data_IF_265002310295
#
_entry.id   IF_265002310295
#
_cell.length_a   1.000
_cell.length_b   1.000
_cell.length_c   1.000
_cell.angle_alpha   90.00
_cell.angle_beta   90.00
_cell.angle_gamma   90.00
#
_symmetry.space_group_name_H-M   'P 1'
#
loop_
_entity.id
_entity.type
_entity.pdbx_description
1 polymer ?
#
# COMPACT_ATOMS: atom_id res chain seq x y z
N UNK A 1 -15.38 -14.45 -14.56
CA UNK A 1 -14.19 -13.39 -14.10
C UNK A 1 -14.39 -13.84 -12.23
N UNK A 2 -13.23 -13.78 -11.43
CA UNK A 2 -12.96 -14.21 -10.39
C UNK A 2 -12.72 -12.91 -10.06
N UNK A 3 -13.82 -12.15 -9.04
CA UNK A 3 -13.26 -10.55 -8.66
C UNK A 3 -12.22 -10.61 -7.36
N UNK A 4 -11.85 -11.98 -7.17
CA UNK A 4 -10.60 -11.82 -6.06
C UNK A 4 -9.43 -12.02 -6.36
N UNK A 5 -9.34 -12.84 -7.49
CA UNK A 5 -8.39 -13.18 -8.39
C UNK A 5 -7.45 -11.66 -9.28
N UNK A 6 -8.82 -11.14 -9.93
CA UNK A 6 -8.86 -9.47 -10.55
C UNK A 6 -8.39 -8.91 -9.87
N UNK A 7 -8.99 -8.55 -8.52
CA UNK A 7 -8.18 -7.60 -7.32
C UNK A 7 -6.79 -7.98 -6.76
N UNK A 8 -6.48 -8.81 -6.69
CA UNK A 8 -4.93 -9.49 -6.77
C UNK A 8 -3.91 -9.01 -7.50
N UNK A 9 -4.14 -9.65 -8.62
CA UNK A 9 -3.62 -9.04 -10.04
C UNK A 9 -3.51 -7.66 -10.04
N UNK A 10 -4.46 -7.10 -9.99
CA UNK A 10 -4.67 -5.63 -10.03
C UNK A 10 -3.62 -4.76 -9.02
N UNK A 11 -3.75 -5.36 -7.46
CA UNK A 11 -2.96 -4.69 -6.23
C UNK A 11 -1.86 -4.97 -6.42
N UNK A 12 -0.60 -6.32 -7.13
CA UNK A 12 0.32 -6.46 -7.52
C UNK A 12 0.63 -5.68 -8.37
N UNK A 13 0.15 -5.49 -9.55
CA UNK A 13 0.66 -4.23 -10.82
C UNK A 13 0.83 -2.90 -9.72
N UNK A 14 -0.26 -2.44 -9.31
CA UNK A 14 0.34 -1.36 -8.63
C UNK A 14 1.68 -1.08 -7.31
N UNK A 15 1.59 -2.04 -6.52
CA UNK A 15 2.41 -2.20 -6.08
C UNK A 15 3.65 -2.32 -6.45
N UNK A 16 3.93 -3.00 -7.82
CA UNK A 16 5.06 -2.91 -8.31
C UNK A 16 5.66 -1.55 -9.28
N UNK A 17 4.61 -0.74 -9.58
CA UNK A 17 4.61 1.06 -10.26
C UNK A 17 5.21 1.50 -9.04
N UNK A 18 4.51 1.13 -7.92
CA UNK A 18 4.49 2.25 -6.51
C UNK A 18 6.32 2.03 -5.92
N UNK A 19 6.95 0.87 -5.57
CA UNK A 19 7.99 -0.10 -5.78
C UNK A 19 8.93 1.39 -6.21
N UNK A 20 8.95 1.47 -7.66
CA UNK A 20 9.79 2.32 -8.39
C UNK A 20 9.65 3.94 -7.86
N UNK A 21 8.66 4.52 -6.84
CA UNK A 21 8.74 5.66 -6.10
C UNK A 21 9.58 6.47 -5.65
N UNK A 22 10.11 7.18 -5.64
CA UNK A 22 11.07 8.06 -5.06
C UNK A 22 10.76 9.65 -4.26
N UNK A 23 10.96 10.45 -3.50
CA UNK A 23 10.20 11.41 -3.40
C UNK A 23 11.68 11.65 -1.91
N UNK A 24 11.41 13.29 -1.55
CA UNK A 24 12.25 13.60 -0.58
C UNK A 24 11.35 14.41 0.07
N UNK A 25 11.22 14.78 1.21
CA UNK A 25 11.16 15.72 2.12
C UNK A 25 9.92 16.44 1.62
N UNK A 26 9.05 15.45 1.53
CA UNK A 26 7.55 15.93 1.01
C UNK A 26 6.47 16.09 2.23
N UNK A 27 5.57 16.91 2.18
CA UNK A 27 4.34 16.92 3.34
C UNK A 27 3.43 15.90 3.01
N UNK A 28 2.74 15.79 4.00
CA UNK A 28 1.65 14.60 3.97
C UNK A 28 0.57 14.78 2.75
N UNK A 29 0.41 16.06 2.40
CA UNK A 29 -0.12 16.44 1.74
C UNK A 29 0.38 16.20 -0.08
N UNK A 30 1.40 16.35 -0.14
CA UNK A 30 2.77 16.65 -1.20
C UNK A 30 2.17 14.96 -1.37
N UNK A 31 3.16 13.91 -0.43
CA UNK A 31 2.89 12.43 -0.35
C UNK A 31 1.98 12.03 -0.93
N UNK A 32 0.38 12.10 -0.55
CA UNK A 32 -0.74 12.03 -1.25
C UNK A 32 -1.07 12.46 -2.49
N UNK A 33 -0.86 13.25 -2.48
CA UNK A 33 -0.68 14.06 -3.99
C UNK A 33 0.07 13.07 -5.39
N UNK A 34 1.55 13.19 -4.38
CA UNK A 34 1.94 12.70 -5.68
C UNK A 34 1.72 11.09 -5.99
N UNK A 35 1.29 9.93 -4.39
CA UNK A 35 1.12 8.53 -4.92
C UNK A 35 -0.45 8.48 -5.71
N UNK A 36 -1.51 9.99 -5.83
CA UNK A 36 -2.44 9.82 -6.61
C UNK A 36 -2.01 10.19 -8.31
N UNK A 37 -1.31 10.69 -8.03
CA UNK A 37 -0.61 10.72 -9.51
C UNK A 37 0.25 9.46 -9.92
N UNK A 38 1.10 9.02 -9.11
CA UNK A 38 1.24 7.50 -9.23
C UNK A 38 0.56 6.82 -9.82
N UNK A 39 -1.01 6.55 -9.04
CA UNK A 39 -1.77 5.70 -9.31
C UNK A 39 -2.38 5.85 -10.77
N UNK A 40 -2.76 7.75 -11.09
CA UNK A 40 -2.85 7.98 -12.26
C UNK A 40 -2.81 7.47 -13.77
N UNK A 41 -1.34 7.58 -13.70
CA UNK A 41 -0.03 7.52 -14.15
C UNK A 41 -0.12 5.99 -14.70
N UNK A 42 -0.02 5.25 -13.29
CA UNK A 42 0.05 3.63 -14.37
C UNK A 42 -1.21 2.97 -14.44
N UNK A 43 -2.44 3.07 -13.77
CA UNK A 43 -4.11 3.37 -14.45
C UNK A 43 -4.17 3.46 -15.85
N UNK A 44 -3.66 5.33 -16.67
CA UNK A 44 -3.57 5.24 -17.42
C UNK A 44 -2.52 4.27 -18.53
N UNK A 45 -1.34 4.19 -18.02
CA UNK A 45 -0.31 3.14 -18.54
C UNK A 45 -1.20 2.15 -19.09
N UNK A 46 -1.72 1.60 -18.27
CA UNK A 46 -2.71 -0.25 -18.31
C UNK A 46 -4.16 0.05 -18.90
N UNK A 47 -4.25 1.30 -19.85
CA UNK A 47 -5.46 1.20 -20.77
C UNK A 47 -6.28 1.77 -20.22
N UNK A 48 -6.54 2.33 -19.14
CA UNK A 48 -7.94 2.67 -17.70
C UNK A 48 -7.83 4.65 -18.07
N UNK A 49 -9.44 4.37 -18.27
CA UNK A 49 -10.07 5.63 -18.14
C UNK A 49 -9.92 6.10 -16.63
N UNK A 50 -9.75 6.96 -16.30
CA UNK A 50 -9.28 7.48 -15.13
C UNK A 50 -9.82 8.73 -14.82
N UNK A 51 -10.67 8.66 -13.68
CA UNK A 51 -11.75 10.04 -12.81
C UNK A 51 -10.71 10.10 -11.39
N UNK A 52 -10.43 11.86 -10.84
CA UNK A 52 -9.89 11.89 -10.10
C UNK A 52 -11.04 12.17 -9.32
N UNK A 53 -11.03 12.00 -7.61
CA UNK A 53 -12.18 12.79 -7.04
C UNK A 53 -13.61 12.23 -7.63
N UNK A 54 -13.47 11.18 -7.80
CA UNK A 54 -15.24 10.25 -8.40
C UNK A 54 -16.09 10.10 -7.35
N UNK A 55 -17.25 10.23 -7.98
CA UNK A 55 -18.24 9.69 -6.48
C UNK A 55 -18.60 8.42 -6.12
N UNK A 56 -18.39 8.23 -4.33
CA UNK A 56 -18.59 7.20 -4.10
C UNK A 56 -19.93 6.66 -4.30
N UNK A 57 -20.29 5.96 -4.06
CA UNK A 57 -21.31 5.29 -4.06
C UNK A 57 -21.65 5.33 -2.42
N UNK A 58 -21.29 5.08 -1.63
CA UNK A 58 -21.35 5.16 -0.09
C UNK A 58 -22.37 7.00 0.29
N UNK A 59 -23.00 6.96 0.49
CA UNK A 59 -23.78 8.28 1.08
C UNK A 59 -23.48 9.57 2.18
N UNK A 60 -23.46 10.79 2.55
CA UNK A 60 -22.66 10.92 3.56
C UNK A 60 -23.84 11.32 4.29
N UNK A 61 -23.59 10.84 5.79
CA UNK A 61 -23.99 10.89 6.95
C UNK A 61 -25.16 12.06 6.76
N UNK A 62 -25.86 12.60 8.01
CA UNK A 62 -26.57 13.69 7.94
C UNK A 62 -25.96 14.41 8.72
N UNK A 63 -25.86 16.17 8.61
CA UNK A 63 -26.81 16.84 8.12
C UNK A 63 -26.21 16.83 6.60
N UNK A 64 -25.60 16.20 5.77
CA UNK A 64 -24.28 15.88 4.53
C UNK A 64 -25.12 15.50 3.53
N UNK A 65 -26.71 14.76 3.53
CA UNK A 65 -27.48 13.79 3.31
C UNK A 65 -27.45 14.14 1.66
N UNK A 66 -27.35 15.39 1.00
CA UNK A 66 -27.62 16.35 -0.17
C UNK A 66 -25.80 16.01 -1.08
N UNK A 67 -24.89 15.62 -0.39
CA UNK A 67 -23.31 16.03 -0.89
C UNK A 67 -22.91 14.19 -1.34
N UNK A 68 -22.08 14.16 -2.01
CA UNK A 68 -21.74 12.99 -2.37
C UNK A 68 -20.43 12.77 -1.95
N UNK A 69 -20.05 11.34 -1.08
CA UNK A 69 -18.46 11.21 -0.25
C UNK A 69 -17.98 11.26 -1.66
N UNK A 70 -15.92 11.46 -2.00
CA UNK A 70 -15.22 11.32 -3.01
C UNK A 70 -14.31 9.77 -2.70
N UNK A 71 -14.03 8.81 -3.79
CA UNK A 71 -12.81 8.92 -4.05
C UNK A 71 -11.97 9.79 -4.50
N UNK A 72 -10.55 9.06 -3.93
CA UNK A 72 -9.22 9.37 -4.49
C UNK A 72 -9.16 9.10 -6.21
N UNK A 73 -9.66 8.39 -6.69
CA UNK A 73 -9.02 7.66 -8.20
C UNK A 73 -10.14 6.81 -7.97
N UNK A 74 -10.96 6.45 -9.59
CA UNK A 74 -11.64 5.39 -10.02
C UNK A 74 -11.27 5.21 -11.44
N UNK A 75 -11.08 4.21 -11.89
CA UNK A 75 -10.93 3.50 -13.20
C UNK A 75 -11.56 2.64 -13.95
N UNK A 76 -12.03 2.89 -15.16
CA UNK A 76 -12.77 2.32 -16.15
C UNK A 76 -12.52 1.55 -17.22
N UNK A 77 -13.17 0.24 -17.68
CA UNK A 77 -12.70 0.18 -18.91
C UNK A 77 -13.34 -1.09 -19.09
N UNK A 78 -13.72 -1.21 -20.91
CA UNK A 78 -14.74 -2.12 -21.05
C UNK A 78 -14.44 -3.51 -20.95
N UNK A 79 -13.65 -3.83 -20.69
CA UNK A 79 -13.13 -5.26 -20.97
C UNK A 79 -13.16 -6.07 -19.03
N UNK A 80 -12.95 -5.31 -18.07
CA UNK A 80 -12.62 -5.54 -16.83
C UNK A 80 -13.35 -4.88 -15.65
N UNK A 81 -13.86 -5.28 -14.73
CA UNK A 81 -14.55 -4.43 -13.68
C UNK A 81 -14.07 -2.75 -13.05
N UNK A 82 -14.60 -2.20 -12.61
CA UNK A 82 -14.05 -1.09 -12.66
C UNK A 82 -13.06 -1.26 -10.73
N UNK A 83 -11.61 -0.04 -11.46
CA UNK A 83 -11.35 -0.22 -9.97
C UNK A 83 -11.28 0.88 -9.29
N UNK A 84 -11.17 1.02 -7.48
CA UNK A 84 -10.99 2.38 -7.09
C UNK A 84 -10.66 2.55 -5.59
N UNK A 85 -9.41 3.35 -5.79
CA UNK A 85 -8.35 3.56 -5.16
C UNK A 85 -8.82 5.10 -4.27
N UNK A 86 -8.13 4.66 -2.74
CA UNK A 86 -8.13 5.33 -1.75
C UNK A 86 -6.84 5.62 -1.56
N UNK A 87 -5.95 6.63 -0.65
CA UNK A 87 -5.07 7.19 -0.50
C UNK A 87 -5.13 7.71 0.71
N UNK A 88 -4.46 6.94 2.03
CA UNK A 88 -4.15 7.05 3.41
C UNK A 88 -3.37 7.17 4.01
N UNK A 89 -2.61 8.39 4.32
CA UNK A 89 -1.70 7.74 5.74
C UNK A 89 -1.89 7.60 7.18
N UNK A 90 -3.29 7.45 7.73
CA UNK A 90 -4.25 6.97 8.55
C UNK A 90 -5.60 5.77 8.71
N UNK A 91 -5.48 5.03 9.21
CA UNK A 91 -6.68 4.29 9.56
C UNK A 91 -7.70 4.88 9.90
N UNK A 92 -8.58 5.08 8.57
CA UNK A 92 -9.52 5.57 8.76
C UNK A 92 -10.99 4.94 8.58
N UNK A 93 -11.71 4.23 9.27
CA UNK A 93 -12.67 3.78 9.13
C UNK A 93 -14.14 3.85 8.34
N UNK A 94 -13.77 5.24 7.95
CA UNK A 94 -15.23 5.67 7.16
C UNK A 94 -14.44 5.32 5.42
N UNK A 95 -13.05 5.08 5.40
CA UNK A 95 -12.53 4.60 4.33
C UNK A 95 -12.76 3.11 3.88
N UNK A 96 -12.58 2.93 5.13
CA UNK A 96 -13.07 0.94 4.86
C UNK A 96 -14.71 1.00 4.37
N UNK A 97 -15.67 1.87 5.11
CA UNK A 97 -16.60 1.65 4.79
C UNK A 97 -17.04 2.12 3.29
N UNK A 98 -16.28 3.24 2.56
CA UNK A 98 -16.90 3.56 1.61
C UNK A 98 -16.10 2.22 0.26
N UNK A 99 -15.17 1.51 0.88
CA UNK A 99 -14.71 0.50 0.51
C UNK A 99 -15.07 -0.53 0.09
N UNK A 100 -15.49 -0.96 0.86
CA UNK A 100 -16.71 -2.29 1.29
C UNK A 100 -17.87 -1.77 0.13
N UNK A 101 -18.64 -0.82 0.65
CA UNK A 101 -19.53 -0.45 -0.39
C UNK A 101 -19.52 -0.12 -1.60
N UNK A 102 -18.20 0.05 -2.14
CA UNK A 102 -17.56 0.19 -3.47
C UNK A 102 -17.19 -1.63 -4.07
N UNK A 103 -16.99 -2.22 -3.22
CA UNK A 103 -16.94 -3.57 -3.54
C UNK A 103 -18.94 -3.98 -3.49
N UNK A 104 -19.51 -4.09 -2.60
CA UNK A 104 -20.67 -4.46 -3.25
C UNK A 104 -21.71 -4.32 -4.60
N UNK A 105 -21.17 -2.85 -5.01
CA UNK A 105 -21.16 -2.50 -6.20
C UNK A 105 -20.41 -2.90 -7.43
N UNK A 106 -19.48 -4.25 -7.06
CA UNK A 106 -18.99 -4.87 -8.00
C UNK A 106 -17.39 -3.75 -8.74
N UNK A 107 -17.12 -3.44 -8.24
CA UNK A 107 -15.41 -2.52 -8.16
C UNK A 107 -14.75 -3.71 -7.34
N UNK A 108 -13.46 -3.18 -7.74
CA UNK A 108 -12.14 -3.95 -7.07
C UNK A 108 -11.64 -2.31 -6.20
N UNK A 109 -12.15 -2.89 -5.00
CA UNK A 109 -11.41 -1.58 -3.61
C UNK A 109 -10.19 -1.80 -3.73
N UNK A 110 -9.34 -0.62 -3.99
CA UNK A 110 -7.95 -0.87 -3.18
C UNK A 110 -7.60 0.05 -2.06
N UNK A 111 -7.39 0.03 -0.75
CA UNK A 111 -6.78 1.02 -0.17
C UNK A 111 -5.29 0.95 -0.36
N UNK A 112 -5.16 1.89 -0.69
CA UNK A 112 -3.14 2.42 -0.72
C UNK A 112 -3.15 2.86 0.47
N UNK A 113 -2.19 2.57 1.26
CA UNK A 113 -1.63 3.22 3.00
C UNK A 113 -0.50 3.02 2.63
N UNK A 114 -0.14 4.77 2.98
CA UNK A 114 1.58 5.08 2.72
C UNK A 114 1.47 5.29 4.66
N UNK A 115 3.19 5.62 4.50
CA UNK A 115 3.44 5.94 6.46
C UNK A 115 4.68 4.51 6.76
N UNK A 116 4.76 5.18 8.24
CA UNK A 116 5.96 4.13 8.69
C UNK A 116 5.55 2.50 8.63
N UNK A 117 6.48 1.72 8.41
CA UNK A 117 5.24 0.83 8.89
C UNK A 117 4.81 0.22 9.90
N UNK A 118 3.85 -1.17 9.60
CA UNK A 118 2.89 -1.26 11.18
C UNK A 118 1.45 -1.21 10.34
N UNK A 119 1.20 -1.42 8.85
CA UNK A 119 -0.56 -1.31 8.58
C UNK A 119 -0.99 -2.44 8.80
N UNK A 120 -2.44 -2.21 9.58
CA UNK A 120 -3.02 -3.09 9.55
C UNK A 120 -4.35 -3.50 8.34
N UNK A 121 -4.10 -4.58 8.00
CA UNK A 121 -5.05 -5.04 7.34
C UNK A 121 -6.17 -5.43 7.45
N UNK A 122 -6.73 -4.59 5.72
CA UNK A 122 -8.52 -4.14 6.09
C UNK A 122 -9.00 -5.35 5.69
N UNK A 123 -10.43 -5.67 6.34
CA UNK A 123 -11.10 -6.73 5.65
C UNK A 123 -11.78 -6.91 4.25
N UNK A 124 -11.60 -8.61 4.37
CA UNK A 124 -11.89 -8.69 2.77
C UNK A 124 -13.03 -8.09 2.13
N UNK A 125 -13.39 -7.55 1.05
CA UNK A 125 -12.35 -8.26 -0.17
C UNK A 125 -11.54 -7.01 -0.48
N UNK A 126 -11.44 -5.54 0.23
CA UNK A 126 -10.42 -4.86 0.30
C UNK A 126 -9.09 -5.64 -0.01
N UNK A 127 -8.51 -4.80 -1.29
CA UNK A 127 -6.72 -4.99 -1.26
C UNK A 127 -6.15 -4.01 -0.71
N UNK A 128 -5.10 -3.99 0.04
CA UNK A 128 -4.20 -3.20 0.82
C UNK A 128 -2.87 -3.43 -0.14
N UNK A 129 -2.39 -1.88 -0.71
CA UNK A 129 -1.29 -1.56 -1.28
C UNK A 129 -0.16 -0.80 -0.33
N UNK A 130 0.87 -1.05 0.34
CA UNK A 130 1.91 -0.25 1.00
C UNK A 130 2.61 0.19 0.22
N UNK A 131 2.56 1.63 0.97
CA UNK A 131 3.91 2.54 0.37
C UNK A 131 4.78 2.61 1.84
N UNK A 132 5.71 2.47 1.94
CA UNK A 132 6.46 2.67 3.32
C UNK A 132 7.62 3.82 2.85
N UNK A 133 7.80 4.93 4.06
CA UNK A 133 8.25 6.23 4.01
C UNK A 133 8.83 6.31 5.47
N UNK A 134 10.45 6.95 5.21
CA UNK A 134 10.86 7.40 6.27
C UNK A 134 10.18 8.95 6.64
N UNK A 135 10.06 9.53 8.00
CA UNK A 135 9.54 10.63 8.39
C UNK A 135 10.66 11.18 9.48
N UNK A 136 10.85 12.30 9.45
CA UNK A 136 11.56 13.64 10.07
C UNK A 136 10.62 14.58 10.42
N UNK A 137 11.04 15.23 11.69
CA UNK A 137 10.75 16.58 12.10
C UNK A 137 11.53 17.39 10.87
N UNK A 138 10.07 18.46 10.24
CA UNK A 138 10.70 19.88 9.47
C UNK A 138 10.92 20.83 10.06
N UNK A 139 11.33 21.87 9.41
CA UNK A 139 11.49 23.05 10.34
C UNK A 139 10.26 23.16 10.67
N UNK A 140 10.71 24.47 12.00
CA UNK A 140 9.29 24.95 13.30
C UNK A 140 8.46 25.40 11.92
N UNK A 141 7.26 24.74 12.25
CA UNK A 141 5.43 25.37 11.76
C UNK A 141 5.37 24.56 10.47
N UNK A 142 6.55 23.71 10.04
CA UNK A 142 6.39 22.86 8.72
C UNK A 142 5.82 21.77 8.86
N UNK A 143 5.56 20.76 10.39
CA UNK A 143 5.03 19.63 10.08
C UNK A 143 6.18 18.73 9.88
N UNK A 144 5.67 17.06 10.01
CA UNK A 144 6.34 15.85 9.73
C UNK A 144 6.74 16.04 7.70
N UNK A 145 8.77 15.67 7.75
CA UNK A 145 8.88 15.55 6.26
C UNK A 145 9.32 13.77 6.06
N UNK A 146 8.49 13.60 4.55
CA UNK A 146 8.44 12.25 4.53
C UNK A 146 9.53 12.18 2.98
N UNK A 147 10.06 10.80 3.53
CA UNK A 147 10.81 10.33 2.10
C UNK A 147 10.77 9.09 1.80
N UNK A 148 10.89 9.02 0.80
CA UNK A 148 10.75 7.46 0.07
C UNK A 148 12.34 7.01 -0.71
N UNK A 149 12.72 6.22 -0.72
CA UNK A 149 13.76 5.64 -1.47
C UNK A 149 13.70 4.29 -1.70
N UNK A 150 13.93 3.83 -2.75
CA UNK A 150 13.98 2.59 -3.81
C UNK A 150 14.04 1.49 -2.50
N UNK A 151 13.55 0.34 -2.78
CA UNK A 151 14.54 -0.80 -1.55
C UNK A 151 15.72 -0.91 -2.23
N UNK A 152 15.69 -1.16 -3.58
CA UNK A 152 17.32 -1.70 -3.82
C UNK A 152 18.74 -0.49 -3.53
N UNK A 153 18.32 0.67 -3.33
CA UNK A 153 19.10 1.92 -2.95
C UNK A 153 19.54 2.12 -0.90
N UNK A 154 18.63 0.44 -0.39
CA UNK A 154 18.76 0.53 1.24
C UNK A 154 20.08 0.09 0.99
N UNK A 155 21.36 1.17 2.04
CA UNK A 155 22.95 0.26 2.33
C UNK A 155 22.01 -1.07 2.85
N UNK A 156 23.30 -2.26 2.85
CA UNK A 156 22.76 -3.49 3.78
C UNK A 156 22.90 -3.00 5.44
N UNK A 157 22.09 -3.21 6.17
CA UNK A 157 21.96 -3.01 7.23
C UNK A 157 23.43 -3.50 8.01
N UNK A 158 23.58 -2.37 9.14
CA UNK A 158 25.20 -2.40 9.40
C UNK A 158 25.36 -3.88 10.63
N UNK A 159 26.07 -5.04 10.13
CA UNK A 159 26.15 -5.72 11.05
C UNK A 159 27.74 -5.59 11.94
N UNK A 160 27.21 -5.07 13.24
CA UNK A 160 28.26 -4.83 13.73
C UNK A 160 29.22 -6.62 14.55
N UNK A 161 29.93 -6.75 13.70
CA UNK A 161 31.32 -7.68 13.48
C UNK A 161 31.85 -7.53 15.08
N UNK A 162 30.98 -8.42 15.97
CA UNK A 162 31.47 -9.03 17.24
C UNK A 162 32.14 -9.96 17.19
N UNK A 163 33.58 -9.36 17.33
CA UNK A 163 34.56 -10.14 17.18
C UNK A 163 34.49 -11.60 18.09
N UNK A 164 33.88 -12.40 17.20
CA UNK A 164 33.53 -14.03 18.33
C UNK A 164 35.29 -14.09 18.94
N UNK A 165 35.15 -14.74 19.85
CA UNK A 165 36.92 -15.00 20.28
C UNK A 165 36.80 -16.63 20.00
N UNK A 166 37.73 -17.42 20.12
CA UNK A 166 38.36 -18.54 19.87
C UNK A 166 37.14 -19.57 20.00
N UNK A 167 36.25 -19.98 19.40
CA UNK A 167 34.85 -21.13 20.53
C UNK A 167 35.82 -22.29 19.76
N UNK A 168 35.84 -23.27 21.14
CA UNK A 168 35.66 -24.54 21.26
C UNK A 168 34.77 -25.30 20.22
N UNK A 169 35.48 -26.21 19.22
CA UNK A 169 34.07 -26.71 18.78
C UNK A 169 33.37 -28.17 19.86
N UNK A 170 32.44 -28.24 20.30
CA UNK A 170 31.34 -29.27 20.43
C UNK A 170 30.94 -29.51 19.46
N UNK A 171 31.48 -31.24 19.44
CA UNK A 171 30.86 -32.12 18.47
C UNK A 171 29.73 -32.89 18.89
N UNK A 172 28.17 -32.53 19.02
CA UNK A 172 27.03 -33.01 19.10
C UNK A 172 26.97 -34.36 18.20
N UNK A 173 27.01 -35.45 19.22
CA UNK A 173 26.96 -36.59 18.71
C UNK A 173 25.28 -37.27 17.95
N UNK A 174 25.76 -37.18 16.91
CA UNK A 174 24.72 -38.11 15.91
C UNK A 174 24.15 -39.41 15.93
N UNK A 175 23.50 -39.44 16.04
CA UNK A 175 23.00 -41.36 16.09
C UNK A 175 23.15 -41.72 14.61
N UNK A 176 23.77 -42.87 14.31
CA UNK A 176 23.87 -43.60 13.17
C UNK A 176 22.79 -44.12 13.52
N UNK A 177 21.98 -44.43 11.73
CA UNK A 177 21.09 -45.51 11.73
C UNK A 177 21.34 -46.74 11.26
N UNK A 178 21.14 -47.71 12.07
CA UNK A 178 21.21 -49.13 11.96
C UNK A 178 22.31 -49.99 11.38
N UNK A 179 22.71 -50.56 11.87
CA UNK A 179 23.00 -52.08 11.31
C UNK A 179 23.07 -53.11 12.23
N UNK A 180 22.49 -54.42 11.22
CA UNK A 180 22.08 -55.62 11.51
C UNK A 180 22.86 -56.96 12.32
N UNK A 181 22.44 -57.69 13.21
CA UNK A 181 22.59 -58.76 13.30
C UNK A 181 21.56 -59.32 14.21
#
# INVERSE_FOLDING_TARGET
>A
MDLGQDGERVAVSLAHRLDRLTFEDLSTDQVTTRLVDAVVEWATGEGWRVYRRAASVLPLPPPMEGRQSVLDVACARPDRPPVVVEVDHTDRRRTVEKLLAEAEAGRIPIWLRWGVPGFAAPPAPIRMVTVEVSRRNGPAGQGRRYSRRPVADLPAPAHSVTAVGPTVPFALPIPLPGEPD
#
